data_IF_528690117527
#
_entry.id   IF_528690117527
#
_cell.length_a   1.000
_cell.length_b   1.000
_cell.length_c   1.000
_cell.angle_alpha   90.00
_cell.angle_beta   90.00
_cell.angle_gamma   90.00
#
_symmetry.space_group_name_H-M   'P 1'
#
loop_
_entity.id
_entity.type
_entity.pdbx_description
1 polymer ?
#
# COMPACT_ATOMS: atom_id res chain seq x y z
N UNK A 1 22.09 -20.45 11.79
CA UNK A 1 21.46 -19.59 10.66
C UNK A 1 22.54 -20.10 9.38
N UNK A 2 22.15 -21.22 8.26
CA UNK A 2 22.62 -21.08 7.27
C UNK A 2 22.90 -20.45 5.82
N UNK A 3 23.38 -19.65 5.26
CA UNK A 3 23.05 -18.73 4.57
C UNK A 3 22.77 -19.67 3.49
N UNK A 4 21.43 -19.12 2.98
CA UNK A 4 20.83 -20.27 1.73
C UNK A 4 22.16 -20.06 0.33
N UNK A 5 22.45 -20.78 -0.46
CA UNK A 5 23.24 -21.22 -1.18
C UNK A 5 22.64 -21.65 -2.17
N UNK A 6 21.13 -21.40 -2.91
CA UNK A 6 20.29 -21.91 -3.86
C UNK A 6 20.44 -21.21 -4.75
N UNK A 7 20.20 -21.20 -6.01
CA UNK A 7 20.23 -20.17 -7.51
C UNK A 7 19.19 -19.58 -7.15
N UNK A 8 18.79 -17.85 -6.96
CA UNK A 8 18.09 -16.94 -6.74
C UNK A 8 17.81 -16.86 -8.25
N UNK A 9 16.37 -16.79 -7.96
CA UNK A 9 15.74 -16.42 -9.83
C UNK A 9 15.66 -15.23 -9.59
N UNK A 10 16.42 -14.38 -10.85
CA UNK A 10 16.52 -12.64 -10.68
C UNK A 10 15.23 -12.60 -11.25
N UNK A 11 14.60 -11.79 -10.26
CA UNK A 11 13.00 -11.08 -10.30
C UNK A 11 13.45 -9.70 -10.74
N UNK A 12 13.00 -9.50 -11.74
CA UNK A 12 13.10 -7.91 -12.04
C UNK A 12 12.27 -6.96 -11.73
N UNK A 13 13.15 -6.17 -11.28
CA UNK A 13 12.51 -4.71 -10.52
C UNK A 13 12.61 -3.43 -11.25
N UNK A 14 11.74 -3.15 -11.14
CA UNK A 14 10.36 -2.60 -10.34
C UNK A 14 9.07 -3.34 -11.17
N UNK A 15 8.45 -4.24 -10.16
CA UNK A 15 7.25 -5.08 -10.55
C UNK A 15 6.65 -4.50 -9.68
N UNK A 16 5.79 -3.88 -8.46
CA UNK A 16 4.98 -3.22 -7.62
C UNK A 16 4.34 -1.93 -8.00
N UNK A 17 2.86 -1.81 -8.56
CA UNK A 17 2.00 -0.83 -9.29
C UNK A 17 2.79 -0.12 -10.32
N UNK A 18 3.87 0.23 -10.38
CA UNK A 18 4.35 1.34 -11.40
C UNK A 18 5.70 0.22 -11.80
N UNK A 19 5.32 -0.57 -12.80
CA UNK A 19 6.52 -1.57 -13.61
C UNK A 19 7.40 -0.73 -14.00
N UNK A 20 7.93 -1.03 -15.07
CA UNK A 20 9.24 -0.39 -15.65
C UNK A 20 8.31 -0.08 -16.92
N UNK A 21 8.76 1.55 -16.94
CA UNK A 21 8.17 2.44 -18.00
C UNK A 21 6.96 2.92 -17.94
N UNK A 22 6.37 2.77 -16.44
CA UNK A 22 4.84 3.53 -16.14
C UNK A 22 5.47 4.86 -16.11
N UNK A 23 7.11 5.10 -15.55
CA UNK A 23 6.99 6.34 -16.10
C UNK A 23 6.62 7.57 -16.85
N UNK A 24 6.57 6.84 -18.33
CA UNK A 24 6.26 7.81 -19.08
C UNK A 24 4.88 7.95 -19.44
N UNK A 25 3.86 7.58 -19.04
CA UNK A 25 2.34 7.29 -19.16
C UNK A 25 1.78 8.24 -17.72
N UNK A 26 2.89 8.17 -16.66
CA UNK A 26 2.93 9.49 -15.62
C UNK A 26 2.92 10.97 -16.20
N UNK A 27 3.96 11.16 -16.80
CA UNK A 27 4.85 12.21 -17.50
C UNK A 27 4.24 12.99 -18.60
N UNK A 28 3.44 11.71 -19.53
CA UNK A 28 2.41 12.38 -20.29
C UNK A 28 1.19 12.87 -19.83
N UNK A 29 0.71 12.05 -18.81
CA UNK A 29 -0.22 12.47 -17.89
C UNK A 29 -0.03 14.15 -17.59
N UNK A 30 1.48 14.78 -16.98
CA UNK A 30 1.43 15.34 -16.11
C UNK A 30 2.08 16.80 -16.92
N UNK A 31 2.00 16.01 -18.05
CA UNK A 31 2.30 17.51 -19.58
C UNK A 31 1.00 18.00 -19.98
N UNK A 32 0.01 16.90 -20.13
CA UNK A 32 -1.45 17.19 -20.97
C UNK A 32 -2.02 18.01 -20.00
N UNK A 33 -2.15 17.25 -18.57
CA UNK A 33 -3.56 18.27 -17.86
C UNK A 33 -2.82 18.70 -16.39
N UNK A 34 -3.36 19.94 -16.02
CA UNK A 34 -2.88 20.74 -15.50
C UNK A 34 -3.10 20.17 -13.76
N UNK A 35 -3.99 19.36 -13.44
CA UNK A 35 -4.24 18.61 -12.32
C UNK A 35 -3.75 17.95 -11.97
N UNK A 36 -3.05 17.10 -12.79
CA UNK A 36 -1.86 16.04 -12.89
C UNK A 36 -0.96 16.55 -12.68
N UNK A 37 -0.71 17.71 -13.32
CA UNK A 37 0.59 18.22 -12.79
C UNK A 37 0.61 18.89 -11.53
N UNK A 38 -0.45 19.57 -11.22
CA UNK A 38 -0.14 20.23 -9.57
C UNK A 38 -0.34 18.95 -8.60
N UNK A 39 -0.89 17.71 -9.07
CA UNK A 39 -0.53 16.54 -8.17
C UNK A 39 0.67 16.43 -7.94
N UNK A 40 1.22 16.02 -9.06
CA UNK A 40 2.83 15.91 -9.15
C UNK A 40 3.73 16.85 -8.73
N UNK A 41 3.70 18.20 -8.77
CA UNK A 41 4.30 19.25 -8.08
C UNK A 41 3.75 18.78 -6.63
N UNK A 42 2.46 19.02 -6.21
CA UNK A 42 2.43 18.71 -4.61
C UNK A 42 3.11 17.68 -4.19
N UNK A 43 3.48 16.57 -4.64
CA UNK A 43 4.07 15.12 -4.06
C UNK A 43 5.76 15.87 -4.19
N UNK A 44 6.33 15.77 -4.92
CA UNK A 44 7.76 16.75 -4.74
C UNK A 44 7.73 17.95 -4.06
N UNK A 45 7.01 19.01 -3.62
CA UNK A 45 6.90 19.73 -2.60
C UNK A 45 6.85 19.18 -1.37
N UNK A 46 6.26 18.13 -1.33
CA UNK A 46 6.19 17.23 -0.08
C UNK A 46 7.44 16.43 0.07
N UNK A 47 7.89 15.83 -0.67
CA UNK A 47 9.37 14.89 -0.80
C UNK A 47 10.37 15.75 -0.21
N UNK A 48 10.91 17.11 -0.84
CA UNK A 48 11.60 18.21 -0.24
C UNK A 48 11.30 18.31 1.34
N UNK A 49 9.94 18.44 1.82
CA UNK A 49 9.80 18.78 3.87
C UNK A 49 10.48 17.41 4.22
N UNK A 50 10.91 15.86 3.74
CA UNK A 50 11.23 14.64 4.73
C UNK A 50 12.97 15.01 4.35
N UNK A 51 13.33 15.58 3.03
CA UNK A 51 15.03 15.66 3.32
C UNK A 51 15.83 16.16 4.79
N UNK A 52 14.95 16.95 5.40
CA UNK A 52 15.97 17.64 6.63
C UNK A 52 14.94 17.42 7.81
N UNK A 53 14.14 15.89 7.78
CA UNK A 53 13.18 15.28 9.09
C UNK A 53 14.52 14.62 9.48
N UNK A 54 14.37 14.10 11.19
CA UNK A 54 14.78 12.91 11.69
C UNK A 54 14.31 11.68 11.08
N UNK A 55 15.72 10.88 11.14
CA UNK A 55 15.75 9.46 10.80
C UNK A 55 14.23 8.74 11.56
N UNK A 56 13.45 7.70 11.47
CA UNK A 56 12.47 7.30 12.29
C UNK A 56 12.57 6.29 12.89
N UNK A 57 12.89 6.55 14.26
CA UNK A 57 12.76 5.87 15.50
C UNK A 57 11.55 4.71 16.38
N UNK A 58 12.10 3.54 16.55
CA UNK A 58 10.87 2.82 16.60
C UNK A 58 10.35 3.49 18.35
N UNK A 59 9.18 4.23 18.28
CA UNK A 59 8.51 5.21 19.37
C UNK A 59 7.08 4.12 19.19
N UNK A 60 6.78 3.78 20.25
CA UNK A 60 5.45 3.16 20.67
C UNK A 60 4.66 4.61 21.29
N UNK A 61 3.77 4.46 20.80
CA UNK A 61 2.71 5.53 21.33
C UNK A 61 1.28 3.95 22.12
N UNK A 62 1.05 4.37 23.35
CA UNK A 62 0.58 3.10 23.80
C UNK A 62 1.24 1.72 23.68
N UNK A 63 0.41 0.87 22.67
CA UNK A 63 0.60 -0.41 22.21
C UNK A 63 1.22 -0.12 20.97
N UNK A 64 1.13 0.66 20.30
CA UNK A 64 0.94 1.12 18.82
C UNK A 64 2.38 1.68 18.35
N UNK A 65 3.13 1.04 17.37
CA UNK A 65 4.13 1.47 16.35
C UNK A 65 3.34 2.40 14.88
N UNK A 66 2.02 2.07 14.96
CA UNK A 66 1.54 2.32 14.00
C UNK A 66 1.50 3.88 12.87
N UNK A 67 1.77 4.99 14.08
CA UNK A 67 1.82 6.29 13.60
C UNK A 67 3.75 5.97 12.93
N UNK A 68 4.62 5.69 13.34
CA UNK A 68 5.52 4.99 12.76
C UNK A 68 5.35 4.58 11.62
N UNK A 69 5.03 3.12 11.40
CA UNK A 69 4.53 2.60 9.49
C UNK A 69 3.97 3.25 8.91
N UNK A 70 2.97 4.29 9.16
CA UNK A 70 2.25 5.07 8.15
C UNK A 70 3.65 5.90 8.12
N UNK A 71 4.10 6.72 8.98
CA UNK A 71 4.96 7.69 8.59
C UNK A 71 5.86 7.19 7.81
N UNK A 72 6.71 5.45 7.61
CA UNK A 72 8.09 4.83 6.90
C UNK A 72 7.41 5.01 5.28
N UNK A 73 5.68 4.66 5.30
CA UNK A 73 4.97 3.64 3.82
C UNK A 73 4.89 5.26 3.68
N UNK A 74 4.43 6.60 4.01
CA UNK A 74 4.19 7.95 3.37
C UNK A 74 5.53 8.45 2.81
N UNK A 75 6.98 7.88 3.73
CA UNK A 75 8.12 8.87 3.01
C UNK A 75 8.84 8.19 1.92
N UNK A 76 8.57 6.82 2.29
CA UNK A 76 9.59 5.72 1.43
C UNK A 76 8.49 6.13 -0.36
N UNK A 77 7.28 5.67 0.02
CA UNK A 77 6.69 5.62 -1.27
C UNK A 77 6.78 7.08 -1.81
N UNK A 78 6.48 8.30 -1.14
CA UNK A 78 6.64 9.50 -1.88
C UNK A 78 8.54 10.07 -2.66
N UNK A 79 9.30 9.38 -1.67
CA UNK A 79 11.04 9.74 -2.31
C UNK A 79 10.89 8.91 -3.20
N UNK A 80 10.36 7.62 -3.42
CA UNK A 80 10.80 6.42 -4.70
C UNK A 80 9.98 6.98 -5.39
N UNK A 81 8.42 7.53 -5.68
CA UNK A 81 8.32 8.11 -6.92
C UNK A 81 8.64 9.22 -6.88
N UNK A 82 9.46 9.91 -6.18
CA UNK A 82 10.20 11.71 -6.50
C UNK A 82 11.80 11.08 -7.23
N UNK A 83 11.88 9.68 -6.85
CA UNK A 83 13.74 9.58 -7.44
C UNK A 83 13.17 8.80 -8.86
N UNK A 84 12.23 8.25 -8.50
CA UNK A 84 11.96 7.77 -10.16
C UNK A 84 10.97 8.58 -11.63
N UNK A 85 10.98 9.65 -11.08
CA UNK A 85 10.06 10.65 -11.93
C UNK A 85 11.17 11.87 -12.61
N UNK A 86 12.29 12.24 -11.22
CA UNK A 86 13.40 13.12 -11.58
C UNK A 86 14.43 13.07 -11.74
N UNK A 87 15.03 11.75 -11.32
CA UNK A 87 16.46 11.19 -11.30
C UNK A 87 17.22 11.85 -10.23
N UNK A 88 16.49 12.62 -9.32
CA UNK A 88 17.34 13.26 -8.57
C UNK A 88 17.56 12.38 -7.14
N UNK A 89 19.24 12.15 -6.79
CA UNK A 89 19.99 10.81 -5.97
C UNK A 89 19.10 11.52 -4.83
N UNK A 90 18.99 13.03 -4.37
CA UNK A 90 18.71 13.30 -3.08
C UNK A 90 17.72 12.20 -2.48
N UNK A 91 16.56 11.69 -3.34
CA UNK A 91 15.29 11.05 -2.99
C UNK A 91 15.41 9.41 -2.64
N UNK A 92 16.75 9.22 -3.70
CA UNK A 92 17.36 7.82 -3.03
C UNK A 92 17.62 7.40 -2.11
N UNK A 93 18.37 8.09 -1.72
CA UNK A 93 19.77 8.85 -0.51
C UNK A 93 18.91 8.42 0.44
N UNK A 94 17.75 9.64 0.66
CA UNK A 94 17.44 9.97 1.80
C UNK A 94 16.13 8.45 1.94
N UNK A 95 15.51 7.97 1.32
CA UNK A 95 14.25 6.75 1.02
C UNK A 95 15.47 5.58 1.73
N UNK A 96 16.89 5.11 1.33
CA UNK A 96 17.88 4.24 1.58
C UNK A 96 17.87 4.42 3.05
N UNK A 97 18.51 5.88 3.90
CA UNK A 97 18.56 5.80 5.36
C UNK A 97 17.06 5.87 5.77
N UNK A 98 15.80 6.38 5.59
CA UNK A 98 14.80 5.70 6.05
C UNK A 98 14.31 4.20 6.24
N UNK A 99 14.85 3.57 4.85
CA UNK A 99 14.34 2.25 5.10
C UNK A 99 15.87 1.37 5.99
N UNK A 100 16.67 1.62 6.10
CA UNK A 100 17.78 0.82 6.54
C UNK A 100 17.84 1.54 8.11
N UNK A 101 17.33 2.70 8.53
CA UNK A 101 16.94 3.03 10.37
C UNK A 101 15.81 2.10 10.82
N UNK A 102 14.82 2.01 9.98
CA UNK A 102 13.43 0.94 9.70
C UNK A 102 14.05 -0.53 9.82
N UNK A 103 14.57 -0.89 9.04
CA UNK A 103 15.09 -2.64 9.26
C UNK A 103 15.90 -2.35 10.19
N UNK A 104 16.78 -1.65 10.71
CA UNK A 104 17.27 -1.86 12.16
C UNK A 104 16.25 -1.70 13.49
N UNK A 105 15.16 -1.92 13.34
CA UNK A 105 14.52 -1.73 14.47
C UNK A 105 14.29 -3.30 15.38
N UNK A 106 14.22 -3.63 16.17
CA UNK A 106 14.05 -4.69 17.34
C UNK A 106 12.60 -5.71 16.18
N UNK A 107 12.12 -5.45 16.09
CA UNK A 107 10.80 -5.97 15.47
C UNK A 107 9.78 -4.46 14.88
N UNK A 108 8.58 -5.24 14.19
CA UNK A 108 7.80 -4.14 13.58
C UNK A 108 6.60 -4.18 14.69
N UNK A 109 6.59 -4.67 15.76
CA UNK A 109 5.52 -4.49 16.83
C UNK A 109 3.87 -5.58 16.15
N UNK A 110 4.57 -6.90 16.06
CA UNK A 110 3.96 -7.82 15.56
C UNK A 110 2.61 -7.92 16.31
N UNK A 111 2.49 -7.30 17.83
CA UNK A 111 1.08 -7.71 19.11
C UNK A 111 0.32 -6.97 17.99
N UNK A 112 -0.01 -5.78 17.16
CA UNK A 112 -0.39 -5.14 16.89
C UNK A 112 -0.01 -5.47 15.26
N UNK A 113 -0.51 -6.06 14.35
CA UNK A 113 -0.42 -6.50 13.21
C UNK A 113 -0.34 -5.48 11.97
N UNK A 114 -1.28 -4.18 11.98
CA UNK A 114 -1.76 -3.39 11.62
C UNK A 114 -0.01 -2.49 11.05
N UNK A 115 0.65 -2.63 12.20
CA UNK A 115 2.00 -1.93 12.54
C UNK A 115 2.80 -2.53 11.15
N UNK A 116 2.88 -3.97 11.63
CA UNK A 116 4.04 -4.95 10.49
C UNK A 116 3.25 -4.52 9.25
N UNK A 117 1.75 -4.28 9.18
CA UNK A 117 1.78 -4.59 7.93
C UNK A 117 2.04 -3.36 6.75
N UNK A 118 1.87 -2.43 7.43
CA UNK A 118 1.94 -1.05 6.72
C UNK A 118 3.37 -0.49 6.73
N UNK A 119 4.30 -1.01 7.84
CA UNK A 119 5.61 -0.90 7.34
C UNK A 119 6.32 -1.53 6.77
N UNK A 120 5.21 -2.88 6.26
CA UNK A 120 5.87 -4.22 5.31
C UNK A 120 5.46 -2.91 3.89
N UNK A 121 4.52 -2.87 3.71
CA UNK A 121 4.62 -2.07 2.52
C UNK A 121 5.20 -0.99 1.84
N UNK A 122 5.52 -0.44 3.29
CA UNK A 122 6.64 1.07 2.88
C UNK A 122 7.94 0.35 2.79
N UNK A 123 8.40 -0.64 3.34
CA UNK A 123 9.47 -1.03 2.67
C UNK A 123 9.74 -1.75 1.31
N UNK A 124 8.33 -2.56 0.75
CA UNK A 124 8.46 -3.44 -0.02
C UNK A 124 8.46 -2.49 -1.34
N UNK A 125 7.55 -1.67 -1.04
CA UNK A 125 7.79 -0.46 -2.42
C UNK A 125 9.17 0.45 -2.44
N UNK A 126 9.85 1.08 -1.56
CA UNK A 126 10.86 1.46 -1.04
C UNK A 126 11.91 0.30 -2.06
N UNK A 127 11.75 -1.21 -1.75
CA UNK A 127 12.69 -1.93 -2.01
C UNK A 127 12.61 -2.25 -3.51
N UNK A 128 11.35 -2.27 -4.23
CA UNK A 128 11.21 -2.49 -5.59
C UNK A 128 11.21 -1.31 -6.46
N UNK A 129 10.89 -0.39 -6.24
CA UNK A 129 11.42 1.02 -6.96
C UNK A 129 12.88 1.74 -7.24
N UNK A 130 13.65 1.19 -5.77
CA UNK A 130 14.55 2.12 -5.85
C UNK A 130 15.42 0.58 -5.64
N UNK A 131 15.58 -0.65 -6.22
CA UNK A 131 16.22 -1.66 -6.52
C UNK A 131 17.41 -1.41 -7.20
N UNK A 132 17.20 -0.92 -8.35
CA UNK A 132 18.41 -0.41 -8.99
C UNK A 132 19.26 0.58 -8.32
N UNK A 133 19.06 1.66 -7.60
CA UNK A 133 19.98 2.85 -7.02
C UNK A 133 20.41 2.48 -5.93
N UNK A 134 19.91 1.33 -4.91
CA UNK A 134 20.01 0.57 -3.87
C UNK A 134 21.33 -0.04 -3.87
N UNK A 135 22.21 0.52 -3.22
CA UNK A 135 23.68 -0.55 -2.59
C UNK A 135 23.10 -2.10 -2.36
N UNK A 136 24.32 -3.18 -2.66
CA UNK A 136 24.02 -4.62 -2.87
C UNK A 136 23.51 -5.20 -1.32
N UNK A 137 24.52 -3.94 -0.04
CA UNK A 137 24.42 -4.11 1.19
C UNK A 137 22.92 -3.58 1.88
N UNK A 138 22.22 -2.72 1.16
CA UNK A 138 21.32 -2.01 1.23
C UNK A 138 19.93 -2.79 1.38
N UNK A 139 20.04 -3.40 -0.13
CA UNK A 139 19.18 -4.65 -0.56
C UNK A 139 19.08 -5.71 0.07
N UNK A 140 20.29 -6.23 0.07
CA UNK A 140 19.90 -7.00 1.65
C UNK A 140 19.91 -7.05 2.76
N UNK A 141 20.06 -5.96 3.41
CA UNK A 141 19.39 -5.08 5.02
C UNK A 141 17.74 -5.35 4.85
N UNK A 142 17.65 -4.68 3.91
CA UNK A 142 16.14 -4.30 3.47
C UNK A 142 15.19 -5.62 3.28
N UNK A 143 15.73 -6.11 2.48
CA UNK A 143 15.00 -8.01 2.10
C UNK A 143 14.93 -8.37 3.52
N UNK A 144 15.88 -8.88 3.44
CA UNK A 144 16.43 -9.92 5.12
C UNK A 144 15.03 -9.05 6.32
N UNK A 145 15.41 -7.79 6.31
CA UNK A 145 14.29 -7.46 7.29
C UNK A 145 12.86 -7.41 7.09
N UNK A 146 12.51 -7.23 5.69
CA UNK A 146 10.74 -7.31 5.18
C UNK A 146 10.32 -8.71 5.38
N UNK A 147 11.87 -10.23 5.36
CA UNK A 147 11.23 -11.56 5.56
C UNK A 147 11.09 -11.94 6.98
N UNK A 148 12.40 -11.34 7.85
CA UNK A 148 12.06 -11.51 9.18
C UNK A 148 11.13 -10.60 10.23
N UNK A 149 10.78 -9.37 9.73
CA UNK A 149 10.46 -8.28 10.61
C UNK A 149 8.77 -8.12 10.29
N UNK A 150 8.62 -8.20 8.79
CA UNK A 150 7.25 -8.15 7.98
C UNK A 150 6.44 -9.85 8.02
N UNK A 151 7.20 -10.42 7.26
CA UNK A 151 6.15 -11.78 6.50
C UNK A 151 6.02 -13.19 7.87
N UNK A 152 7.67 -13.31 8.30
CA UNK A 152 7.71 -14.38 9.03
C UNK A 152 6.95 -14.83 10.77
N UNK A 153 6.39 -13.30 11.20
CA UNK A 153 5.72 -12.97 12.23
C UNK A 153 4.16 -13.60 11.88
N UNK A 154 3.78 -13.44 11.20
CA UNK A 154 2.27 -13.52 10.49
C UNK A 154 1.67 -15.03 10.81
N UNK A 155 3.19 -15.88 11.00
CA UNK A 155 2.79 -17.48 11.21
C UNK A 155 2.76 -17.55 12.70
N UNK A 156 2.68 -16.78 13.45
CA UNK A 156 2.83 -17.07 15.16
C UNK A 156 1.21 -16.79 15.19
N UNK A 157 0.50 -17.90 15.66
CA UNK A 157 -1.02 -18.15 16.22
C UNK A 157 -1.48 -17.13 16.52
N UNK A 158 -0.30 -16.60 17.68
CA UNK A 158 -1.20 -15.00 18.50
C UNK A 158 -1.04 -14.07 18.07
N UNK A 159 -0.78 -13.52 16.68
CA UNK A 159 -0.57 -12.25 16.12
C UNK A 159 -1.42 -12.45 15.04
N UNK A 160 -2.09 -13.76 14.48
CA UNK A 160 -2.43 -14.06 13.12
C UNK A 160 -3.75 -13.77 12.99
N UNK A 161 -4.75 -13.97 13.40
CA UNK A 161 -5.89 -13.64 13.79
C UNK A 161 -6.64 -13.05 12.81
N UNK A 162 -6.16 -12.06 12.68
CA UNK A 162 -6.76 -10.73 11.31
C UNK A 162 -6.89 -12.05 9.57
N UNK A 163 -6.05 -12.82 9.51
CA UNK A 163 -6.61 -14.10 8.33
C UNK A 163 -7.79 -14.51 8.38
N UNK A 164 -8.47 -14.32 9.42
CA UNK A 164 -9.58 -15.03 9.61
C UNK A 164 -11.03 -14.24 9.89
N UNK A 165 -10.54 -12.99 9.75
CA UNK A 165 -11.40 -11.41 9.84
C UNK A 165 -11.80 -11.29 8.81
N UNK A 166 -13.41 -10.45 8.76
CA UNK A 166 -14.34 -9.97 7.84
C UNK A 166 -13.91 -8.41 7.70
N UNK A 167 -13.05 -8.00 8.47
CA UNK A 167 -13.34 -6.19 8.49
C UNK A 167 -11.35 -5.68 7.99
N UNK A 168 -11.49 -4.59 8.16
CA UNK A 168 -10.11 -3.78 7.74
C UNK A 168 -8.76 -4.51 8.13
N UNK A 169 -8.30 -4.97 8.90
CA UNK A 169 -7.57 -6.07 9.66
C UNK A 169 -7.05 -7.08 8.64
N UNK A 170 -7.88 -7.57 8.03
CA UNK A 170 -7.72 -8.81 7.04
C UNK A 170 -7.31 -7.97 5.59
N UNK A 171 -7.85 -7.26 5.11
CA UNK A 171 -7.24 -6.62 3.88
C UNK A 171 -6.07 -5.22 4.48
N UNK A 172 -5.79 -4.69 4.99
CA UNK A 172 -4.81 -4.01 5.36
C UNK A 172 -3.28 -5.08 5.93
N UNK A 173 -3.68 -5.67 6.41
CA UNK A 173 -2.61 -7.02 6.58
C UNK A 173 -2.40 -8.13 5.50
N UNK A 174 -3.11 -8.75 4.77
CA UNK A 174 -3.02 -9.29 3.69
C UNK A 174 -2.26 -8.30 2.09
N UNK A 175 -2.58 -7.07 2.25
CA UNK A 175 -1.97 -6.02 1.59
C UNK A 175 -0.44 -5.95 1.33
N UNK A 176 -0.16 -5.37 3.10
CA UNK A 176 1.29 -5.35 3.78
C UNK A 176 2.06 -6.41 3.14
N UNK A 177 1.42 -7.75 3.61
CA UNK A 177 2.14 -9.06 3.18
C UNK A 177 2.42 -9.46 1.81
N UNK A 178 0.89 -9.06 1.43
CA UNK A 178 1.28 -9.68 -0.21
C UNK A 178 2.76 -8.48 -0.87
N UNK A 179 2.07 -7.23 -0.63
CA UNK A 179 3.74 -6.43 -1.23
C UNK A 179 5.00 -7.05 -0.93
N UNK A 180 5.33 -7.23 0.51
CA UNK A 180 6.57 -7.59 1.07
C UNK A 180 6.94 -9.38 0.54
N UNK A 181 5.77 -10.01 -0.10
CA UNK A 181 6.15 -11.20 -0.38
C UNK A 181 6.50 -11.19 -2.08
N UNK A 182 5.49 -10.10 -2.62
CA UNK A 182 6.38 -9.95 -4.31
C UNK A 182 7.59 -9.17 -4.24
N UNK A 183 7.84 -8.31 -3.60
CA UNK A 183 9.17 -7.60 -3.25
C UNK A 183 10.54 -8.75 -3.13
N UNK A 184 10.33 -10.01 -2.80
CA UNK A 184 11.46 -10.39 -2.19
C UNK A 184 11.08 -12.08 -2.87
N UNK A 185 10.51 -11.87 -3.70
CA UNK A 185 10.20 -13.44 -3.81
C UNK A 185 11.16 -14.21 -4.74
N UNK A 186 12.33 -13.48 -5.29
CA UNK A 186 13.44 -14.23 -6.02
C UNK A 186 14.56 -14.74 -4.95
N UNK A 187 13.96 -14.60 -3.83
CA UNK A 187 15.22 -15.01 -2.62
C UNK A 187 14.73 -15.59 -1.72
N UNK A 188 13.18 -15.22 -1.74
CA UNK A 188 12.39 -16.69 -0.39
C UNK A 188 11.32 -16.92 -1.04
N UNK A 189 11.71 -17.83 -2.17
CA UNK A 189 9.61 -18.19 -3.15
C UNK A 189 9.23 -18.84 -2.01
N UNK A 190 9.67 -19.78 -0.87
CA UNK A 190 8.52 -20.41 -0.50
C UNK A 190 7.85 -19.86 0.19
N UNK A 191 8.56 -19.28 0.88
CA UNK A 191 7.58 -18.00 1.88
C UNK A 191 6.48 -16.91 1.62
N UNK A 192 7.26 -16.51 0.34
CA UNK A 192 6.70 -15.64 -0.77
C UNK A 192 5.17 -16.05 -0.88
N UNK A 193 5.21 -17.81 -1.86
CA UNK A 193 3.99 -18.31 -2.22
C UNK A 193 3.14 -18.66 -1.00
N UNK A 194 3.84 -19.06 0.33
CA UNK A 194 2.79 -19.08 1.45
C UNK A 194 1.90 -18.19 2.23
N UNK A 195 2.52 -16.39 2.10
CA UNK A 195 1.93 -15.79 2.53
C UNK A 195 1.13 -15.34 1.19
N UNK A 196 1.18 -15.33 -0.20
CA UNK A 196 0.28 -14.72 -1.55
C UNK A 196 -0.72 -16.00 -1.24
N UNK A 197 -0.61 -17.17 -1.48
CA UNK A 197 -1.91 -18.30 -1.18
C UNK A 197 -2.72 -17.87 -0.08
N UNK A 198 -2.07 -17.89 1.18
CA UNK A 198 -2.75 -17.49 2.11
C UNK A 198 -3.71 -15.56 2.06
N UNK A 199 -2.82 -15.32 1.33
CA UNK A 199 -3.82 -14.23 1.23
C UNK A 199 -5.21 -13.86 -0.38
N UNK A 200 -4.62 -14.82 -0.84
CA UNK A 200 -5.70 -14.80 -1.86
C UNK A 200 -6.88 -15.49 -0.86
N UNK A 201 -6.71 -16.58 -0.72
CA UNK A 201 -7.90 -17.16 0.19
C UNK A 201 -8.85 -16.19 1.45
N UNK A 202 -7.80 -15.82 2.04
CA UNK A 202 -8.22 -15.21 3.08
C UNK A 202 -9.02 -13.71 2.90
N UNK A 203 -8.29 -12.76 1.64
CA UNK A 203 -9.20 -11.60 1.36
C UNK A 203 -10.41 -11.90 1.21
N UNK A 204 -11.23 -12.84 0.76
CA UNK A 204 -12.51 -13.49 0.15
C UNK A 204 -13.22 -12.83 1.57
N UNK A 205 -12.67 -13.37 2.45
CA UNK A 205 -13.35 -13.20 3.92
C UNK A 205 -14.52 -11.71 3.98
N UNK A 206 -13.52 -10.68 4.12
CA UNK A 206 -13.68 -9.37 4.33
C UNK A 206 -14.31 -8.92 2.62
N UNK A 207 -14.11 -9.56 1.63
CA UNK A 207 -14.90 -8.88 0.65
C UNK A 207 -16.38 -9.61 0.37
N UNK A 208 -16.81 -10.62 1.07
CA UNK A 208 -17.63 -10.79 1.34
C UNK A 208 -19.08 -10.05 2.14
N UNK A 209 -17.80 -9.12 3.16
CA UNK A 209 -18.67 -8.55 3.70
C UNK A 209 -19.38 -7.06 3.23
N UNK A 210 -19.36 -6.57 1.75
CA UNK A 210 -20.23 -6.08 0.98
C UNK A 210 -21.34 -6.09 0.62
N UNK A 211 -21.58 -7.54 0.35
CA UNK A 211 -22.78 -8.27 -0.20
C UNK A 211 -24.15 -7.99 0.80
N UNK A 212 -25.35 -7.18 -0.05
CA UNK A 212 -25.57 -7.57 -1.36
C UNK A 212 -25.60 -6.26 -1.96
N UNK A 213 -25.20 -5.26 -1.40
CA UNK A 213 -25.03 -4.00 -2.61
C UNK A 213 -23.90 -2.78 -1.97
N UNK A 214 -22.88 -3.63 -1.75
CA UNK A 214 -21.55 -2.63 -1.70
C UNK A 214 -21.30 -1.87 -0.35
N UNK A 215 -22.17 -1.82 0.68
CA UNK A 215 -21.92 -1.41 1.87
C UNK A 215 -21.06 -1.77 2.11
N UNK A 216 -20.21 -1.15 2.57
CA UNK A 216 -19.05 -1.34 4.03
C UNK A 216 -19.25 -1.21 5.50
N UNK A 217 -19.49 -2.74 6.05
CA UNK A 217 -20.00 -2.28 7.78
C UNK A 217 -19.80 -1.72 8.39
N UNK A 218 -17.85 -0.96 8.33
CA UNK A 218 -17.28 -0.57 9.58
C UNK A 218 -17.70 1.34 8.96
N UNK A 219 -18.56 1.12 8.08
CA UNK A 219 -18.91 2.88 7.50
C UNK A 219 -17.75 3.12 6.52
N UNK A 220 -17.62 4.62 6.36
CA UNK A 220 -17.20 5.44 5.19
C UNK A 220 -15.32 5.57 5.56
N UNK A 221 -15.22 5.80 6.87
CA UNK A 221 -13.46 6.41 7.30
C UNK A 221 -12.98 4.67 7.20
N UNK A 222 -13.65 3.93 7.46
CA UNK A 222 -13.55 2.01 7.43
C UNK A 222 -13.12 1.93 5.76
N UNK A 223 -14.27 2.08 5.46
CA UNK A 223 -14.11 1.73 3.11
C UNK A 223 -12.77 2.52 3.21
N UNK A 224 -12.85 3.81 3.09
CA UNK A 224 -10.94 4.11 2.68
C UNK A 224 -10.11 3.18 2.75
N UNK A 225 -9.89 2.89 4.39
CA UNK A 225 -8.74 2.37 4.49
C UNK A 225 -8.57 1.31 4.15
N UNK A 226 -9.70 0.34 4.88
CA UNK A 226 -9.23 -1.57 4.37
C UNK A 226 -9.95 -1.61 2.75
N UNK A 227 -10.84 -0.44 1.93
CA UNK A 227 -11.00 -1.33 0.99
C UNK A 227 -9.73 -0.59 -0.31
N UNK A 228 -9.44 0.33 -0.06
CA UNK A 228 -8.46 1.10 -0.50
C UNK A 228 -6.88 0.07 -0.18
N UNK A 229 -6.45 -0.50 1.06
CA UNK A 229 -5.64 -1.68 0.73
C UNK A 229 -6.27 -3.18 0.14
N UNK A 230 -7.63 -3.60 0.31
CA UNK A 230 -8.13 -4.53 -0.53
C UNK A 230 -7.33 -4.38 -2.04
N UNK A 231 -8.04 -3.20 -2.39
CA UNK A 231 -7.91 -2.90 -4.51
C UNK A 231 -6.22 -2.64 -4.69
N UNK A 232 -5.53 -2.66 -3.46
CA UNK A 232 -3.99 -2.12 -3.66
C UNK A 232 -3.46 -3.89 -3.80
N UNK A 233 -3.80 -4.52 -3.22
CA UNK A 233 -3.59 -6.00 -2.78
C UNK A 233 -4.17 -6.69 -4.23
N UNK A 234 -5.30 -6.49 -4.70
CA UNK A 234 -5.66 -7.08 -6.22
C UNK A 234 -5.22 -6.90 -7.12
N UNK A 235 -4.73 -5.51 -6.89
CA UNK A 235 -4.30 -4.61 -8.22
C UNK A 235 -3.11 -5.73 -8.54
N UNK A 236 -1.93 -6.03 -7.34
CA UNK A 236 -0.29 -6.31 -7.44
C UNK A 236 -0.47 -7.85 -7.44
N UNK A 237 -1.99 -8.41 -7.00
CA UNK A 237 -1.76 -9.89 -7.58
C UNK A 237 -2.45 -9.93 -9.06
N UNK A 238 -3.58 -9.23 -9.35
CA UNK A 238 -3.65 -9.55 -10.80
C UNK A 238 -2.53 -9.20 -11.54
N UNK A 239 -1.71 -7.80 -11.57
CA UNK A 239 -0.54 -7.76 -12.22
C UNK A 239 0.60 -8.59 -12.32
N UNK A 240 0.58 -9.82 -11.30
CA UNK A 240 1.79 -10.63 -10.86
C UNK A 240 1.61 -11.92 -11.52
N UNK A 241 0.57 -12.42 -11.44
CA UNK A 241 -0.38 -13.74 -11.59
C UNK A 241 -1.61 -13.36 -12.54
N UNK A 242 -2.10 -12.58 -13.09
CA UNK A 242 -3.63 -12.43 -13.93
C UNK A 242 -4.47 -13.10 -13.65
N UNK A 243 -4.23 -13.03 -11.95
CA UNK A 243 -5.55 -13.11 -11.49
C UNK A 243 -6.84 -12.08 -11.16
N UNK A 244 -7.77 -12.39 -11.37
CA UNK A 244 -8.64 -11.20 -10.65
C UNK A 244 -9.89 -12.24 -9.58
N UNK A 245 -9.63 -11.74 -8.57
CA UNK A 245 -10.46 -12.39 -7.54
C UNK A 245 -11.51 -11.56 -7.26
N UNK A 246 -11.71 -10.62 -7.93
CA UNK A 246 -13.46 -9.49 -7.95
C UNK A 246 -14.42 -10.05 -8.61
N UNK A 247 -14.37 -11.36 -9.73
CA UNK A 247 -15.06 -12.21 -10.41
C UNK A 247 -15.95 -12.85 -9.42
N UNK A 248 -15.79 -12.96 -8.33
CA UNK A 248 -16.33 -14.16 -7.46
C UNK A 248 -16.68 -12.95 -5.87
N UNK A 249 -16.89 -11.96 -6.17
CA UNK A 249 -17.29 -10.82 -5.53
C UNK A 249 -18.13 -9.59 -5.66
N UNK A 250 -19.39 -9.96 -6.34
CA UNK A 250 -20.28 -9.07 -6.62
C UNK A 250 -20.75 -8.17 -5.74
N UNK A 251 -21.00 -7.98 -4.18
CA UNK A 251 -21.02 -7.14 -3.42
C UNK A 251 -19.71 -5.98 -3.32
N UNK A 252 -18.86 -6.19 -3.41
CA UNK A 252 -17.38 -5.85 -3.33
C UNK A 252 -17.39 -4.90 -4.84
N UNK A 253 -18.01 -6.17 -6.03
CA UNK A 253 -17.93 -4.92 -7.31
C UNK A 253 -19.03 -3.58 -6.94
N UNK A 254 -19.81 -3.82 -6.43
CA UNK A 254 -20.76 -2.41 -6.33
C UNK A 254 -20.48 -1.62 -4.99
N UNK A 255 -19.46 -1.72 -4.60
CA UNK A 255 -18.77 -1.47 -3.24
C UNK A 255 -18.56 0.41 -3.46
N UNK A 256 -17.93 0.73 -4.76
CA UNK A 256 -17.88 2.84 -5.40
C UNK A 256 -19.32 2.99 -5.30
N UNK A 257 -20.70 2.42 -5.82
CA UNK A 257 -22.03 2.93 -5.92
C UNK A 257 -21.95 3.63 -4.56
N UNK A 258 -21.92 2.32 -3.35
CA UNK A 258 -22.62 2.71 -2.34
C UNK A 258 -21.50 4.34 -1.77
N UNK A 259 -20.43 4.05 -1.64
CA UNK A 259 -19.91 5.69 -1.58
C UNK A 259 -20.32 7.08 -2.26
N UNK A 260 -20.61 6.63 -3.53
CA UNK A 260 -21.22 8.00 -4.05
C UNK A 260 -22.49 8.79 -2.90
N UNK A 261 -23.56 7.75 -2.32
CA UNK A 261 -24.23 8.15 -1.48
C UNK A 261 -24.02 8.64 0.02
N UNK A 262 -22.45 7.94 0.12
CA UNK A 262 -22.19 8.60 1.43
C UNK A 262 -21.57 10.48 1.75
N UNK A 263 -21.42 11.15 0.82
CA UNK A 263 -21.04 12.12 0.56
C UNK A 263 -22.63 13.05 0.47
N UNK A 264 -22.62 14.10 1.39
CA UNK A 264 -23.56 15.11 1.15
C UNK A 264 -23.19 16.26 0.20
N UNK A 265 -23.76 17.12 -0.02
CA UNK A 265 -23.51 18.52 -0.65
C UNK A 265 -22.59 19.13 0.01
N UNK A 266 -22.26 19.26 1.45
CA UNK A 266 -21.68 19.95 1.50
C UNK A 266 -19.90 19.26 1.69
N UNK A 267 -19.63 17.68 1.24
CA UNK A 267 -18.84 17.54 1.27
C UNK A 267 -18.57 16.56 2.74
N UNK A 268 -19.10 16.69 3.62
CA UNK A 268 -19.09 15.91 4.82
C UNK A 268 -19.55 14.37 4.65
N UNK A 269 -19.44 13.12 5.36
CA UNK A 269 -19.62 12.00 5.10
C UNK A 269 -20.56 11.41 6.63
N UNK A 270 -21.89 10.79 5.94
CA UNK A 270 -22.68 9.73 6.81
C UNK A 270 -21.51 9.14 7.55
N UNK A 271 -21.50 9.87 8.23
CA UNK A 271 -20.36 8.86 9.24
C UNK A 271 -20.57 8.74 10.79
N UNK A 272 -20.86 6.82 10.26
CA UNK A 272 -21.24 5.81 11.32
C UNK A 272 -19.84 5.67 11.69
N UNK A 273 -19.76 4.64 12.60
CA UNK A 273 -18.77 4.05 13.03
C UNK A 273 -17.34 4.81 13.56
N UNK A 274 -16.39 4.42 13.62
CA UNK A 274 -15.50 5.31 14.00
C UNK A 274 -14.57 5.71 13.00
N UNK A 275 -15.98 7.36 12.53
CA UNK A 275 -15.25 7.81 10.82
C UNK A 275 -15.33 9.42 12.05
N UNK A 276 -14.37 10.25 10.99
CA UNK A 276 -14.58 12.05 11.18
C UNK A 276 -15.83 12.43 10.51
N UNK A 277 -15.99 13.52 10.50
CA UNK A 277 -17.32 14.08 10.02
C UNK A 277 -16.87 14.19 8.42
N UNK A 278 -15.71 14.97 7.82
CA UNK A 278 -15.64 15.51 6.59
C UNK A 278 -15.10 14.36 6.05
N UNK A 279 -15.56 14.50 4.46
CA UNK A 279 -15.04 13.29 3.68
C UNK A 279 -13.83 13.88 2.90
N UNK A 280 -12.70 12.95 2.50
CA UNK A 280 -11.92 13.30 1.85
C UNK A 280 -11.48 12.53 0.05
N UNK A 281 -10.69 12.50 -0.85
CA UNK A 281 -10.36 11.89 -2.02
C UNK A 281 -10.25 10.54 -1.18
N UNK A 282 -10.88 9.75 -2.28
CA UNK A 282 -10.86 8.15 -2.20
C UNK A 282 -9.99 7.52 -3.33
N UNK A 283 -8.55 7.05 -3.23
CA UNK A 283 -7.99 6.34 -4.30
C UNK A 283 -8.69 5.59 -4.95
N UNK A 284 -8.98 4.24 -4.28
CA UNK A 284 -10.22 3.26 -4.26
C UNK A 284 -10.79 3.80 -5.45
N UNK A 285 -11.82 4.57 -5.67
CA UNK A 285 -12.92 5.01 -6.54
C UNK A 285 -11.89 5.21 -7.57
N UNK A 286 -10.79 5.69 -7.91
CA UNK A 286 -9.96 5.53 -9.38
C UNK A 286 -9.29 4.01 -10.42
N UNK A 287 -9.31 3.74 -9.34
CA UNK A 287 -9.35 1.93 -9.47
C UNK A 287 -10.66 1.42 -10.07
N UNK A 288 -11.77 1.53 -9.28
CA UNK A 288 -12.85 0.80 -9.51
C UNK A 288 -13.58 2.18 -11.45
N UNK A 289 -13.37 2.70 -11.38
CA UNK A 289 -13.82 3.45 -12.43
C UNK A 289 -12.95 3.10 -13.36
N UNK A 290 -11.66 2.38 -13.21
CA UNK A 290 -10.79 2.27 -14.72
C UNK A 290 -11.48 0.33 -14.59
N UNK A 291 -11.34 -0.28 -13.46
CA UNK A 291 -11.82 -1.41 -14.02
C UNK A 291 -13.31 -1.70 -14.70
N UNK A 292 -14.60 -1.03 -14.25
CA UNK A 292 -15.51 -1.45 -14.69
C UNK A 292 -15.73 -0.41 -15.80
N UNK A 293 -14.60 0.46 -16.31
CA UNK A 293 -14.55 1.47 -17.67
C UNK A 293 -15.88 2.68 -17.15
N UNK A 294 -16.22 3.15 -15.50
CA UNK A 294 -17.12 3.93 -15.25
C UNK A 294 -16.69 4.73 -15.25
N UNK A 295 -16.43 6.17 -15.73
CA UNK A 295 -15.66 7.45 -15.04
C UNK A 295 -17.08 8.36 -14.19
N UNK A 296 -18.02 7.68 -14.60
CA UNK A 296 -19.16 8.21 -13.37
C UNK A 296 -18.86 8.37 -12.01
N UNK A 297 -18.48 7.10 -11.61
CA UNK A 297 -17.85 6.80 -10.16
C UNK A 297 -16.83 7.65 -9.75
N UNK A 298 -16.30 8.91 -10.32
CA UNK A 298 -15.39 9.68 -9.69
C UNK A 298 -15.95 11.03 -9.51
N UNK A 299 -17.45 11.10 -10.22
CA UNK A 299 -18.28 12.19 -9.67
C UNK A 299 -17.76 13.31 -8.13
N UNK A 300 -17.46 12.54 -6.93
CA UNK A 300 -17.30 12.82 -5.78
C UNK A 300 -15.82 13.69 -6.02
N UNK A 301 -15.00 12.58 -6.71
CA UNK A 301 -13.23 12.62 -6.45
C UNK A 301 -12.85 14.20 -7.12
N UNK A 302 -13.80 14.16 -8.44
CA UNK A 302 -13.32 15.51 -9.31
C UNK A 302 -13.30 17.06 -8.43
N UNK A 303 -14.14 17.06 -7.30
CA UNK A 303 -14.16 18.23 -6.37
C UNK A 303 -13.26 18.11 -5.41
N UNK A 304 -12.45 16.98 -5.01
CA UNK A 304 -10.99 17.22 -4.39
C UNK A 304 -10.15 17.75 -5.29
N UNK A 305 -9.78 17.07 -6.78
CA UNK A 305 -8.87 17.21 -7.66
C UNK A 305 -9.15 18.88 -7.58
N UNK A 306 -9.45 19.56 -8.05
CA UNK A 306 -10.19 20.50 -8.34
C UNK A 306 -10.17 21.84 -7.21
N UNK A 307 -10.09 21.36 -5.80
CA UNK A 307 -9.98 21.98 -4.80
C UNK A 307 -8.49 23.35 -4.92
N UNK A 308 -9.08 24.45 -4.52
CA UNK A 308 -7.92 25.11 -3.91
C UNK A 308 -6.96 24.75 -3.37
N UNK A 309 -5.73 25.24 -3.22
CA UNK A 309 -4.85 24.62 -2.07
C UNK A 309 -5.01 25.40 -0.78
#
# INVERSE_FOLDING_TARGET
>A
MGAFTGPVKEIQHPRLLMTEGGESGIRSLTEKEPVWEKMHLAILRRCNTFLGKPLLERKLIGRRLLSVSRECLRRVFYLSYAYRMTDDTRYLERAEKEMLAVAAFSDWNPSHFLDVAEMTMGMAIGYDWLYSGLPDDSRRSIREAIAAKGLRPSFNSGDNWFVRSDNNWNQVCNAGLGFGALAIEGYYPELSKQIIDRAMESVALPMAAYEPDGAYPEGYGYWDYGTTMNVLLLQVLEDAYNIDLTTSAPGFQKTPEFMLHMLGYSLDCFNWGDCSLKGQLQPAMFWFANKSADPSLLWMEEKYLHASD
#
